data_IF_848701722203
#
_entry.id   IF_848701722203
#
_cell.length_a   1.000
_cell.length_b   1.000
_cell.length_c   1.000
_cell.angle_alpha   90.00
_cell.angle_beta   90.00
_cell.angle_gamma   90.00
#
_symmetry.space_group_name_H-M   'P 1'
#
loop_
_entity.id
_entity.type
_entity.pdbx_description
1 polymer ?
#
# COMPACT_ATOMS: atom_id res chain seq x y z
N UNK A 1 -15.27 9.37 -1.97
CA UNK A 1 -13.86 10.13 -1.72
C UNK A 1 -13.16 8.68 -0.77
N UNK A 2 -11.99 9.10 -1.72
CA UNK A 2 -10.54 8.40 -0.80
C UNK A 2 -9.37 9.39 -0.24
N UNK A 3 -9.82 9.09 1.15
CA UNK A 3 -9.30 9.56 1.71
C UNK A 3 -8.16 8.21 2.62
N UNK A 4 -6.39 8.77 2.01
CA UNK A 4 -5.15 8.24 2.34
C UNK A 4 -4.61 8.52 3.66
N UNK A 5 -4.52 7.84 4.68
CA UNK A 5 -3.85 8.36 6.12
C UNK A 5 -1.98 7.76 6.26
N UNK A 6 -1.31 8.27 6.39
CA UNK A 6 -0.28 7.39 6.63
C UNK A 6 -0.23 6.68 8.27
N UNK A 7 0.49 5.61 8.26
CA UNK A 7 0.58 5.06 9.57
C UNK A 7 0.96 6.18 11.05
N UNK A 8 0.46 5.84 12.20
CA UNK A 8 1.52 6.44 12.91
C UNK A 8 2.51 6.52 13.24
N UNK A 9 3.31 5.25 12.69
CA UNK A 9 4.93 5.38 12.72
C UNK A 9 5.58 6.59 11.96
N UNK A 10 4.95 6.45 10.79
CA UNK A 10 5.65 7.31 9.24
C UNK A 10 6.14 8.30 9.91
N UNK A 11 5.35 9.28 10.54
CA UNK A 11 5.89 10.37 10.70
C UNK A 11 6.66 10.56 12.23
N UNK A 12 5.77 10.08 13.38
CA UNK A 12 6.87 9.90 14.70
C UNK A 12 8.52 9.26 14.34
N UNK A 13 8.33 8.32 13.43
CA UNK A 13 9.74 7.71 12.56
C UNK A 13 10.80 8.90 11.78
N UNK A 14 9.80 9.45 11.18
CA UNK A 14 10.57 10.57 9.93
C UNK A 14 11.38 11.35 10.76
N UNK A 15 10.24 11.97 12.06
CA UNK A 15 10.41 13.41 12.53
C UNK A 15 10.79 13.36 14.07
N UNK A 16 10.72 12.81 14.69
CA UNK A 16 10.70 12.43 16.15
C UNK A 16 11.87 12.13 16.24
N UNK A 17 13.17 12.95 17.40
CA UNK A 17 14.43 11.97 17.76
C UNK A 17 13.95 10.38 18.62
N UNK A 18 14.62 10.07 17.95
CA UNK A 18 14.69 8.00 18.25
C UNK A 18 14.67 8.18 19.61
N UNK A 19 14.81 8.61 20.50
CA UNK A 19 14.64 8.52 22.01
C UNK A 19 13.39 8.51 22.80
N UNK A 20 12.56 9.50 21.88
CA UNK A 20 11.14 10.25 21.89
C UNK A 20 10.05 9.29 21.56
N UNK A 21 10.65 8.72 20.63
CA UNK A 21 9.52 8.12 19.36
C UNK A 21 8.80 7.01 20.21
N UNK A 22 9.34 6.05 21.29
CA UNK A 22 7.93 5.16 21.35
C UNK A 22 7.36 6.09 22.93
N UNK A 23 7.33 7.37 23.04
CA UNK A 23 6.85 8.00 23.93
C UNK A 23 5.92 8.86 23.22
N UNK A 24 6.14 9.53 22.26
CA UNK A 24 5.36 9.81 21.44
C UNK A 24 4.22 9.51 20.27
N UNK A 25 4.39 8.34 20.02
CA UNK A 25 4.19 7.30 19.07
C UNK A 25 2.63 7.32 19.65
N UNK A 26 2.10 6.79 20.98
CA UNK A 26 0.82 6.56 21.40
C UNK A 26 -0.02 7.76 21.62
N UNK A 27 0.98 8.79 21.91
CA UNK A 27 -0.29 10.28 21.46
C UNK A 27 -0.31 10.86 20.14
N UNK A 28 0.37 10.48 19.14
CA UNK A 28 0.29 10.33 18.03
C UNK A 28 -0.76 9.82 17.67
N UNK A 29 -0.50 8.91 17.78
CA UNK A 29 -1.89 7.52 17.24
C UNK A 29 -2.84 7.60 17.62
N UNK A 30 -3.39 7.90 19.07
CA UNK A 30 -4.54 8.66 19.15
C UNK A 30 -5.05 9.70 18.77
N UNK A 31 -4.60 10.84 18.77
CA UNK A 31 -4.43 12.14 17.93
C UNK A 31 -5.04 12.16 15.90
N UNK A 32 -3.83 10.65 15.56
CA UNK A 32 -4.31 10.39 14.11
C UNK A 32 -5.78 9.62 14.26
N UNK A 33 -5.93 8.59 15.50
CA UNK A 33 -7.38 8.51 15.37
C UNK A 33 -8.68 9.52 15.70
N UNK A 34 -8.37 10.30 16.44
CA UNK A 34 -9.42 11.51 16.43
C UNK A 34 -9.60 12.05 15.14
N UNK A 35 -8.43 12.16 14.21
CA UNK A 35 -8.63 12.85 12.81
C UNK A 35 -9.51 11.76 12.05
N UNK A 36 -9.12 10.47 12.01
CA UNK A 36 -10.10 9.15 11.37
C UNK A 36 -11.59 9.45 11.34
N UNK A 37 -11.93 9.39 13.33
CA UNK A 37 -13.14 9.50 13.72
C UNK A 37 -13.91 11.02 12.66
N UNK A 38 -13.46 12.20 12.59
CA UNK A 38 -13.78 13.10 12.39
C UNK A 38 -14.54 13.17 10.54
N UNK A 39 -13.61 12.47 10.06
CA UNK A 39 -13.38 12.08 8.62
C UNK A 39 -14.65 11.49 8.04
N UNK A 40 -14.51 10.14 9.23
CA UNK A 40 -15.74 9.14 9.54
C UNK A 40 -17.13 9.97 10.18
N UNK A 41 -17.28 11.02 10.33
CA UNK A 41 -18.21 11.37 11.20
C UNK A 41 -18.78 12.44 10.00
N UNK A 42 -17.84 13.46 9.41
CA UNK A 42 -18.14 14.33 8.70
C UNK A 42 -18.79 13.75 7.07
N UNK A 43 -17.95 12.63 6.38
CA UNK A 43 -18.54 11.93 5.29
C UNK A 43 -19.23 10.41 5.32
N UNK A 44 -20.35 10.44 4.28
CA UNK A 44 -21.49 9.21 4.53
C UNK A 44 -20.44 8.32 4.11
N UNK A 45 -20.38 7.43 5.20
CA UNK A 45 -19.94 6.11 4.74
C UNK A 45 -20.17 5.02 3.39
N UNK A 46 -20.86 4.94 2.55
CA UNK A 46 -21.11 5.17 1.09
C UNK A 46 -20.39 5.82 0.69
N UNK A 47 -19.91 6.92 0.48
CA UNK A 47 -19.12 7.63 -0.13
C UNK A 47 -17.50 7.73 0.40
N UNK A 48 -17.47 7.44 1.79
CA UNK A 48 -15.84 7.55 1.55
C UNK A 48 -15.04 6.06 1.66
N UNK A 49 -13.81 5.88 1.54
CA UNK A 49 -12.97 4.59 1.78
C UNK A 49 -11.84 5.28 2.18
N UNK A 50 -11.48 4.35 3.23
CA UNK A 50 -10.51 5.22 3.79
C UNK A 50 -8.67 3.71 3.30
N UNK A 51 -8.19 4.41 2.81
CA UNK A 51 -6.54 3.61 2.43
C UNK A 51 -5.57 4.01 3.63
N UNK A 52 -5.14 2.91 4.07
CA UNK A 52 -3.93 3.07 5.24
C UNK A 52 -2.57 2.82 4.15
N UNK A 53 -1.60 4.07 4.20
CA UNK A 53 -0.42 3.28 3.52
C UNK A 53 0.62 3.20 4.35
N UNK A 54 1.25 1.73 4.20
CA UNK A 54 2.14 1.42 5.27
C UNK A 54 3.51 0.66 4.46
N UNK A 55 4.32 2.05 4.70
CA UNK A 55 5.40 2.46 4.08
C UNK A 55 6.67 1.84 5.02
N UNK A 56 6.89 2.58 6.65
CA UNK A 56 7.81 2.91 7.01
C UNK A 56 8.14 1.34 7.77
N UNK A 57 6.94 0.80 8.21
CA UNK A 57 6.59 -0.40 8.73
C UNK A 57 7.63 -1.58 7.42
N UNK A 58 7.18 -1.45 6.43
CA UNK A 58 7.94 -2.14 5.71
C UNK A 58 9.47 -2.16 5.45
N UNK A 59 9.93 -0.77 5.53
CA UNK A 59 11.66 -0.75 5.74
C UNK A 59 11.47 -1.70 6.56
N UNK A 60 10.76 -1.42 8.29
CA UNK A 60 11.41 -2.38 9.15
C UNK A 60 11.15 -3.84 8.92
N UNK A 61 10.41 -4.13 8.30
CA UNK A 61 10.12 -5.76 7.94
C UNK A 61 11.26 -6.34 6.69
N UNK A 62 11.56 -5.57 6.03
CA UNK A 62 13.06 -5.57 5.13
C UNK A 62 14.19 -5.65 5.90
N UNK A 63 14.35 -4.77 7.13
CA UNK A 63 15.62 -4.73 7.79
C UNK A 63 16.26 -3.59 7.09
N UNK A 64 15.89 -2.80 6.50
CA UNK A 64 15.94 -1.63 5.56
C UNK A 64 16.87 -0.35 7.01
N UNK A 65 15.80 -0.34 7.61
CA UNK A 65 16.16 0.59 9.12
C UNK A 65 15.85 -0.04 10.21
N UNK A 66 16.40 0.05 11.28
CA UNK A 66 16.34 0.16 12.95
C UNK A 66 14.56 0.35 12.98
N UNK A 67 14.29 -1.21 13.48
CA UNK A 67 12.76 -1.33 14.34
C UNK A 67 12.26 -0.77 15.51
N UNK A 68 11.43 0.22 16.09
CA UNK A 68 11.19 -0.04 17.76
C UNK A 68 10.58 -0.71 18.48
N UNK A 69 10.79 -2.08 17.64
CA UNK A 69 10.14 -3.34 18.00
C UNK A 69 11.31 -4.08 18.05
N UNK A 70 11.12 -5.33 19.54
CA UNK A 70 12.29 -6.33 19.86
C UNK A 70 11.51 -7.58 18.63
N UNK A 71 10.31 -7.27 18.48
CA UNK A 71 9.65 -8.59 17.49
C UNK A 71 9.03 -7.93 16.56
N UNK A 72 9.91 -7.55 15.64
CA UNK A 72 9.55 -6.58 14.15
C UNK A 72 8.27 -7.51 13.46
N UNK A 73 8.21 -8.66 13.57
CA UNK A 73 7.17 -8.68 12.38
C UNK A 73 6.20 -8.62 13.13
N UNK A 74 5.78 -9.04 14.79
CA UNK A 74 4.51 -8.80 15.55
C UNK A 74 4.28 -7.45 15.68
N UNK A 75 5.30 -6.54 16.14
CA UNK A 75 5.32 -5.61 16.11
C UNK A 75 4.50 -4.33 15.00
N UNK A 76 5.02 -4.68 13.73
CA UNK A 76 4.49 -4.43 12.57
C UNK A 76 3.28 -4.43 12.17
N UNK A 77 2.77 -5.85 12.17
CA UNK A 77 1.71 -6.44 11.77
C UNK A 77 0.50 -5.63 12.87
N UNK A 78 0.99 -6.33 14.26
CA UNK A 78 0.17 -5.79 15.58
C UNK A 78 -0.10 -3.91 15.64
N UNK A 79 0.66 -2.79 14.95
CA UNK A 79 0.54 -1.86 14.95
C UNK A 79 -0.57 -1.57 13.53
N UNK A 80 -0.33 -2.12 12.98
CA UNK A 80 -1.07 -1.70 11.57
C UNK A 80 -2.32 -2.30 11.79
N UNK A 81 -2.58 -3.74 11.74
CA UNK A 81 -3.57 -4.13 12.44
C UNK A 81 -4.70 -2.90 13.53
N UNK A 82 -4.23 -2.32 14.24
CA UNK A 82 -4.86 -1.65 15.12
C UNK A 82 -5.57 -0.52 14.26
N UNK A 83 -4.83 -0.02 13.55
CA UNK A 83 -5.25 1.09 12.27
C UNK A 83 -6.47 0.59 11.15
N UNK A 84 -6.05 -0.51 11.15
CA UNK A 84 -7.08 -1.23 9.96
C UNK A 84 -8.58 -0.83 10.96
N UNK A 85 -8.75 -2.05 12.20
CA UNK A 85 -9.61 -1.98 12.93
C UNK A 85 -10.27 -0.96 13.50
N UNK A 86 -9.50 0.13 13.30
CA UNK A 86 -10.58 1.80 13.86
C UNK A 86 -11.42 1.83 12.74
N UNK A 87 -11.22 1.72 11.18
CA UNK A 87 -12.11 2.12 10.49
C UNK A 87 -13.59 1.28 10.55
N UNK A 88 -14.49 2.24 11.22
CA UNK A 88 -16.04 2.03 11.14
C UNK A 88 -16.56 1.47 10.23
N UNK A 89 -17.38 0.28 10.31
CA UNK A 89 -17.79 -0.71 9.26
C UNK A 89 -18.62 -0.16 8.82
N UNK A 90 -18.75 -0.34 6.90
CA UNK A 90 -19.48 0.43 6.17
C UNK A 90 -18.98 1.35 5.87
N UNK A 91 -17.61 1.78 5.97
CA UNK A 91 -16.47 2.53 5.60
C UNK A 91 -15.92 1.60 4.33
N UNK A 92 -15.51 1.66 3.13
CA UNK A 92 -14.39 1.48 2.50
C UNK A 92 -13.23 0.99 3.03
N UNK A 93 -12.48 0.17 3.21
CA UNK A 93 -11.20 0.06 3.78
C UNK A 93 -10.21 -0.58 2.82
N UNK A 94 -9.24 0.28 2.34
CA UNK A 94 -7.83 0.42 1.62
C UNK A 94 -6.86 0.04 2.38
N UNK A 95 -5.75 -0.96 1.99
CA UNK A 95 -4.21 -1.25 2.48
C UNK A 95 -3.50 -0.89 1.15
N UNK A 96 -2.72 0.17 1.25
CA UNK A 96 -1.67 0.12 0.38
C UNK A 96 -0.05 -0.16 1.28
N UNK A 97 0.43 -1.26 0.29
CA UNK A 97 1.87 -1.60 1.06
C UNK A 97 2.88 -0.74 -0.01
N UNK A 98 3.90 -0.07 0.68
CA UNK A 98 5.17 1.05 0.01
C UNK A 98 6.58 0.00 0.12
N UNK A 99 7.32 0.01 -0.84
CA UNK A 99 8.43 0.57 -0.65
C UNK A 99 9.47 1.21 -0.09
N UNK A 100 9.08 2.47 0.34
CA UNK A 100 9.58 4.09 -0.02
C UNK A 100 8.83 4.49 -1.32
N UNK A 101 8.77 5.88 -1.25
CA UNK A 101 8.94 6.83 -2.18
C UNK A 101 9.33 7.72 -2.20
N UNK A 102 10.49 7.96 -1.21
CA UNK A 102 11.43 9.81 -1.20
C UNK A 102 12.05 9.71 -2.55
N UNK A 103 12.17 10.95 -2.86
CA UNK A 103 12.50 11.55 -4.29
C UNK A 103 12.16 10.16 -5.20
N UNK A 104 10.90 9.93 -5.37
CA UNK A 104 10.57 8.23 -6.47
C UNK A 104 11.45 7.67 -6.20
N UNK A 105 12.21 6.74 -5.13
CA UNK A 105 13.57 6.03 -5.25
C UNK A 105 13.13 5.05 -4.16
N UNK A 106 12.46 4.03 -4.07
CA UNK A 106 12.66 2.87 -2.98
C UNK A 106 14.26 2.90 -2.01
N UNK A 107 13.61 2.14 -0.58
CA UNK A 107 14.51 2.10 0.09
C UNK A 107 15.33 1.07 -0.26
N UNK A 108 15.08 0.03 -0.66
CA UNK A 108 16.05 -0.78 -0.92
C UNK A 108 14.69 -1.59 -2.73
N UNK A 109 15.66 -2.21 -3.35
CA UNK A 109 15.08 -3.03 -4.74
C UNK A 109 14.55 -4.42 -3.49
N UNK A 110 13.04 -4.47 -4.04
CA UNK A 110 12.31 -6.09 -3.91
C UNK A 110 13.80 -7.01 -4.74
N UNK A 111 13.36 -8.12 -4.31
CA UNK A 111 14.03 -9.43 -4.75
C UNK A 111 12.89 -9.97 -5.61
N UNK A 112 11.79 -10.28 -4.68
CA UNK A 112 10.02 -10.38 -5.43
C UNK A 112 8.94 -9.81 -3.98
N UNK A 113 7.98 -10.46 -5.01
CA UNK A 113 6.66 -10.04 -3.59
C UNK A 113 6.83 -10.81 -2.45
N UNK A 114 7.48 -11.33 -1.85
CA UNK A 114 6.94 -12.42 -0.80
C UNK A 114 6.89 -11.67 0.64
N UNK A 115 7.62 -10.70 0.58
CA UNK A 115 7.52 -9.81 1.60
C UNK A 115 6.44 -9.04 1.96
N UNK A 116 6.06 -8.14 0.65
CA UNK A 116 4.34 -7.87 0.26
C UNK A 116 3.13 -8.87 1.00
N UNK A 117 3.75 -10.48 0.26
CA UNK A 117 2.32 -11.08 0.28
C UNK A 117 2.20 -11.46 2.15
N UNK A 118 3.58 -11.62 2.60
CA UNK A 118 3.69 -12.11 4.12
C UNK A 118 3.19 -10.95 4.96
N UNK A 119 3.28 -9.85 4.80
CA UNK A 119 3.02 -8.59 5.51
C UNK A 119 1.42 -8.76 5.44
N UNK A 120 1.09 -8.67 4.29
CA UNK A 120 -0.61 -9.00 3.78
C UNK A 120 -1.17 -9.84 4.24
N UNK A 121 -0.28 -11.37 4.16
CA UNK A 121 -1.19 -12.07 5.01
C UNK A 121 -1.81 -12.00 6.54
N UNK A 122 -0.27 -11.51 6.81
CA UNK A 122 -0.42 -11.35 8.30
C UNK A 122 -1.14 -10.18 9.04
N UNK A 123 -1.63 -9.13 8.11
CA UNK A 123 -2.21 -8.15 8.64
C UNK A 123 -3.98 -8.87 8.30
N UNK A 124 -4.62 -9.53 7.11
CA UNK A 124 -5.75 -10.07 6.82
C UNK A 124 -5.54 -11.08 8.14
N UNK A 125 -5.13 -11.58 8.98
CA UNK A 125 -5.31 -12.84 9.70
C UNK A 125 -5.17 -12.06 11.37
N UNK A 126 -5.09 -11.10 11.08
CA UNK A 126 -5.29 -9.84 12.26
C UNK A 126 -6.41 -8.75 12.44
N UNK A 127 -6.60 -8.75 11.33
CA UNK A 127 -8.23 -7.59 11.06
C UNK A 127 -9.17 -8.25 11.07
N UNK A 128 -10.02 -7.77 11.87
CA UNK A 128 -11.77 -7.97 12.44
C UNK A 128 -12.26 -7.58 11.56
N UNK A 129 -12.14 -6.55 10.28
CA UNK A 129 -12.68 -5.90 9.04
C UNK A 129 -12.45 -6.65 8.05
N UNK A 130 -13.29 -6.52 6.86
CA UNK A 130 -13.17 -7.05 5.77
C UNK A 130 -12.16 -5.88 4.91
N UNK A 131 -11.14 -6.28 4.17
CA UNK A 131 -10.58 -5.53 3.81
C UNK A 131 -10.85 -5.39 2.14
N UNK A 132 -11.25 -4.07 1.39
CA UNK A 132 -12.36 -3.98 0.61
C UNK A 132 -11.11 -4.33 -0.34
N UNK A 133 -9.89 -3.41 -0.20
CA UNK A 133 -8.60 -3.30 -0.95
C UNK A 133 -7.59 -3.22 -0.81
N UNK A 134 -6.59 -4.41 -1.68
CA UNK A 134 -4.75 -4.19 -1.08
C UNK A 134 -4.32 -3.70 -2.54
N UNK A 135 -3.61 -2.60 -2.38
CA UNK A 135 -2.69 -1.99 -3.46
C UNK A 135 -1.31 -2.67 -3.06
N UNK A 136 -0.46 -3.20 -4.42
CA UNK A 136 0.70 -3.84 -3.76
C UNK A 136 1.52 -2.83 -4.89
N UNK A 137 3.16 -2.51 -4.50
CA UNK A 137 4.06 -1.55 -5.82
C UNK A 137 4.37 -2.73 -6.51
N UNK A 138 5.08 -2.48 -7.71
CA UNK A 138 5.93 -3.53 -8.94
C UNK A 138 6.88 -2.28 -9.31
N UNK A 139 7.66 -2.59 -8.86
CA UNK A 139 8.96 -1.56 -9.45
C UNK A 139 9.24 -1.81 -10.84
N UNK A 140 9.13 -0.96 -12.04
CA UNK A 140 9.25 -0.57 -13.53
C UNK A 140 10.10 -1.65 -14.36
N UNK A 141 11.54 -2.19 -13.27
CA UNK A 141 12.38 -2.61 -14.06
C UNK A 141 11.85 -4.42 -13.31
N UNK A 142 10.51 -4.65 -13.17
CA UNK A 142 10.29 -6.22 -12.92
C UNK A 142 9.02 -6.61 -13.58
N UNK A 143 9.75 -7.49 -14.79
CA UNK A 143 8.65 -8.12 -15.71
C UNK A 143 8.65 -9.71 -15.61
N UNK A 144 9.50 -10.04 -14.93
CA UNK A 144 9.62 -11.31 -14.60
C UNK A 144 9.14 -12.00 -13.73
N UNK A 145 8.77 -13.64 -13.97
CA UNK A 145 7.80 -14.22 -13.54
C UNK A 145 8.19 -14.55 -12.10
N UNK A 146 9.76 -14.66 -12.25
CA UNK A 146 10.20 -15.31 -10.35
C UNK A 146 9.75 -14.30 -9.50
N UNK A 147 9.33 -12.86 -9.87
CA UNK A 147 8.93 -11.57 -9.00
C UNK A 147 7.50 -11.59 -8.35
N UNK A 148 6.82 -11.80 -9.41
CA UNK A 148 5.50 -12.49 -8.99
C UNK A 148 5.21 -13.43 -8.51
N UNK A 149 5.73 -14.29 -8.23
CA UNK A 149 5.53 -15.78 -8.05
C UNK A 149 5.01 -15.81 -6.57
N UNK A 150 5.29 -15.25 -6.15
CA UNK A 150 4.64 -15.41 -4.18
C UNK A 150 3.32 -15.15 -4.25
N UNK A 151 2.41 -13.93 -5.16
CA UNK A 151 1.76 -13.78 -5.44
C UNK A 151 0.67 -14.71 -4.92
N UNK A 152 0.73 -16.01 -5.63
CA UNK A 152 -0.06 -17.32 -5.50
C UNK A 152 -0.24 -18.05 -4.67
N UNK A 153 0.37 -17.23 -3.13
CA UNK A 153 0.30 -17.50 -1.58
C UNK A 153 -0.57 -16.21 -1.02
N UNK A 154 -1.13 -15.38 -2.18
CA UNK A 154 -1.60 -14.19 -0.97
C UNK A 154 -3.26 -14.79 -0.78
N UNK A 155 -3.24 -14.33 0.05
CA UNK A 155 -5.12 -14.81 0.93
C UNK A 155 -5.68 -13.26 1.06
N UNK A 156 -6.42 -13.02 0.12
CA UNK A 156 -7.20 -12.11 -0.39
C UNK A 156 -8.66 -12.38 -0.37
N UNK A 157 -9.88 -12.03 0.50
CA UNK A 157 -11.08 -12.28 0.30
C UNK A 157 -11.05 -12.25 -1.25
N UNK A 158 -11.52 -13.52 -1.67
CA UNK A 158 -12.53 -13.23 -2.93
C UNK A 158 -13.37 -11.98 -3.47
N UNK A 159 -14.07 -11.63 -2.78
CA UNK A 159 -14.53 -10.25 -2.54
C UNK A 159 -13.68 -8.98 -2.39
N UNK A 160 -12.39 -8.84 -1.75
CA UNK A 160 -11.76 -7.95 -1.87
C UNK A 160 -11.06 -8.08 -3.21
N UNK A 161 -10.54 -6.40 -3.75
CA UNK A 161 -9.45 -6.32 -4.88
C UNK A 161 -8.03 -5.97 -4.89
N UNK A 162 -7.45 -6.70 -5.51
CA UNK A 162 -6.30 -6.67 -5.49
C UNK A 162 -5.82 -5.22 -6.74
N UNK A 163 -5.01 -4.52 -6.42
CA UNK A 163 -4.56 -3.44 -6.96
C UNK A 163 -2.78 -3.89 -7.63
N UNK A 164 -2.49 -3.87 -8.71
CA UNK A 164 -0.91 -4.02 -8.55
C UNK A 164 -0.59 -2.62 -9.23
N UNK A 165 0.55 -1.86 -9.09
CA UNK A 165 1.43 -0.96 -9.06
C UNK A 165 2.03 -0.84 -10.50
N UNK A 166 1.37 -1.30 -11.78
CA UNK A 166 2.11 -2.13 -12.45
C UNK A 166 2.68 -0.69 -13.41
N UNK A 167 1.86 0.39 -13.46
CA UNK A 167 1.86 1.69 -14.72
C UNK A 167 3.28 2.41 -14.58
N UNK A 168 4.50 2.37 -14.87
CA UNK A 168 5.32 3.35 -15.10
C UNK A 168 5.14 4.72 -16.49
N UNK A 169 5.58 6.01 -16.60
CA UNK A 169 5.83 6.83 -17.86
C UNK A 169 6.46 6.48 -18.49
N UNK A 170 7.61 5.92 -18.13
CA UNK A 170 8.79 5.92 -18.74
C UNK A 170 8.98 4.65 -19.59
N UNK A 171 8.37 3.82 -19.31
CA UNK A 171 8.20 2.54 -20.55
C UNK A 171 6.39 2.02 -21.01
N UNK A 172 5.32 3.33 -20.32
CA UNK A 172 4.62 3.37 -21.16
C UNK A 172 3.43 2.03 -21.00
N UNK A 173 2.84 2.25 -21.98
CA UNK A 173 1.75 0.89 -22.72
C UNK A 173 2.61 -0.32 -22.63
N UNK A 174 3.39 -0.77 -23.19
CA UNK A 174 4.31 -2.02 -23.74
C UNK A 174 4.98 -2.30 -22.41
N UNK A 175 5.62 -1.87 -21.57
CA UNK A 175 6.11 -1.57 -20.44
C UNK A 175 4.80 -2.93 -19.35
N UNK A 176 3.95 -1.76 -19.12
CA UNK A 176 2.77 -2.23 -18.72
C UNK A 176 2.45 -3.50 -19.08
N UNK A 177 2.26 -3.88 -20.16
CA UNK A 177 1.65 -4.98 -20.53
C UNK A 177 2.39 -6.47 -20.66
N UNK A 178 3.40 -5.89 -20.61
CA UNK A 178 4.82 -7.22 -20.19
C UNK A 178 4.29 -7.58 -18.43
N UNK A 179 4.43 -6.40 -17.79
CA UNK A 179 4.37 -6.58 -16.37
C UNK A 179 2.80 -7.78 -15.86
N UNK A 180 1.81 -6.89 -17.19
CA UNK A 180 0.27 -7.70 -16.74
C UNK A 180 0.68 -9.11 -17.24
N UNK A 181 0.77 -9.48 -18.17
CA UNK A 181 1.57 -10.78 -18.46
C UNK A 181 2.36 -11.80 -17.74
N UNK A 182 3.27 -11.01 -17.14
CA UNK A 182 3.92 -11.98 -15.86
C UNK A 182 2.99 -12.23 -14.48
N UNK A 183 2.23 -10.90 -13.95
CA UNK A 183 1.82 -11.33 -12.68
C UNK A 183 0.17 -12.36 -12.89
N UNK A 184 0.07 -12.11 -14.19
CA UNK A 184 -1.62 -12.62 -14.28
C UNK A 184 -1.30 -14.34 -13.97
N UNK A 185 -0.44 -15.27 -14.26
CA UNK A 185 -0.65 -16.79 -13.88
C UNK A 185 -0.03 -16.78 -12.07
N UNK A 186 0.01 -15.52 -11.83
CA UNK A 186 0.13 -16.01 -9.60
C UNK A 186 -1.23 -15.09 -9.43
N UNK A 187 -1.73 -13.95 -10.21
CA UNK A 187 -2.42 -13.27 -9.70
C UNK A 187 -4.01 -12.87 -10.82
N UNK A 188 -4.97 -14.11 -10.67
CA UNK A 188 -5.49 -13.71 -12.20
C UNK A 188 -6.49 -12.62 -11.98
N UNK A 189 -6.96 -12.41 -11.18
CA UNK A 189 -7.31 -11.40 -11.22
C UNK A 189 -7.12 -9.89 -10.47
N UNK A 190 -6.89 -8.76 -11.03
CA UNK A 190 -6.46 -7.95 -9.97
C UNK A 190 -6.64 -6.67 -11.10
N UNK A 191 -6.39 -5.65 -10.64
CA UNK A 191 -6.74 -3.87 -10.87
C UNK A 191 -5.41 -3.36 -11.39
N UNK A 192 -5.35 -2.26 -12.26
CA UNK A 192 -4.04 -1.81 -12.37
C UNK A 192 -3.95 -0.24 -11.71
N UNK A 193 -2.77 -0.08 -11.39
CA UNK A 193 -2.67 1.31 -10.54
C UNK A 193 -0.92 1.69 -10.68
N UNK A 194 -0.53 2.82 -10.71
CA UNK A 194 0.75 3.78 -10.51
C UNK A 194 1.23 3.17 -9.00
N UNK A 195 2.38 3.02 -9.53
CA UNK A 195 3.06 2.20 -7.86
C UNK A 195 3.36 2.72 -6.58
N UNK A 196 2.79 3.74 -6.31
CA UNK A 196 2.00 4.69 -5.55
C UNK A 196 1.35 6.02 -5.98
N UNK A 197 1.35 6.76 -5.08
CA UNK A 197 0.30 7.97 -5.14
C UNK A 197 0.76 8.90 -6.23
N UNK A 198 0.54 9.95 -6.79
CA UNK A 198 0.98 10.83 -7.52
C UNK A 198 1.00 12.46 -6.89
N UNK A 199 0.32 12.71 -6.19
CA UNK A 199 0.65 13.96 -5.04
C UNK A 199 2.01 14.42 -5.07
N UNK A 200 3.37 13.99 -4.99
CA UNK A 200 4.74 14.28 -4.94
C UNK A 200 4.96 14.61 -6.61
N UNK A 201 4.21 14.01 -7.48
CA UNK A 201 4.82 13.95 -9.08
C UNK A 201 4.45 15.49 -9.61
N UNK A 202 5.22 16.19 -10.51
CA UNK A 202 5.17 17.14 -10.77
C UNK A 202 3.40 17.56 -11.50
N UNK A 203 3.22 18.65 -11.49
CA UNK A 203 1.49 18.97 -11.94
C UNK A 203 1.33 18.46 -14.00
N UNK A 204 2.31 19.09 -14.28
CA UNK A 204 2.23 18.84 -15.75
C UNK A 204 2.56 17.12 -15.94
N UNK A 205 2.73 16.38 -15.00
CA UNK A 205 2.96 15.08 -15.37
C UNK A 205 1.62 13.80 -15.40
N UNK A 206 0.70 14.69 -14.44
CA UNK A 206 -0.91 13.88 -14.49
C UNK A 206 -1.37 13.86 -14.91
N UNK A 207 -1.39 14.91 -16.69
CA UNK A 207 -2.07 14.53 -17.76
C UNK A 207 -1.54 13.32 -18.34
N UNK A 208 -0.36 13.26 -18.45
CA UNK A 208 0.09 11.60 -19.28
C UNK A 208 -0.16 10.87 -18.22
N UNK A 209 0.05 10.65 -16.67
CA UNK A 209 -0.39 9.32 -16.00
C UNK A 209 -1.77 9.10 -16.11
N UNK A 210 -2.74 10.16 -15.87
CA UNK A 210 -4.21 9.55 -16.11
C UNK A 210 -4.41 8.99 -17.97
N UNK A 211 -3.73 9.53 -18.71
CA UNK A 211 -3.83 9.14 -20.35
C UNK A 211 -3.38 7.35 -20.23
N UNK A 212 -1.97 7.09 -19.59
CA UNK A 212 -1.64 6.03 -19.48
C UNK A 212 -2.46 4.76 -18.79
N UNK A 213 -3.55 5.14 -17.72
CA UNK A 213 -4.13 4.46 -16.95
C UNK A 213 -5.42 3.85 -17.99
N UNK A 214 -5.88 5.24 -18.75
CA UNK A 214 -6.66 5.05 -19.69
C UNK A 214 -6.41 4.23 -20.73
N UNK A 215 -4.97 4.42 -21.26
CA UNK A 215 -4.86 3.49 -22.77
C UNK A 215 -4.70 1.86 -22.16
N UNK A 216 -4.36 1.91 -20.76
CA UNK A 216 -3.54 0.13 -20.47
C UNK A 216 -5.27 -0.33 -20.27
N UNK A 217 -5.95 0.41 -19.88
CA UNK A 217 -7.38 -0.29 -19.12
C UNK A 217 -8.20 -0.68 -20.65
N UNK A 218 -8.41 0.56 -21.65
CA UNK A 218 -8.98 -0.20 -22.53
C UNK A 218 -8.06 -1.12 -23.96
N UNK A 219 -6.54 -1.11 -23.70
CA UNK A 219 -6.21 -2.49 -24.10
C UNK A 219 -6.96 -3.60 -23.39
N UNK A 220 -7.40 -3.98 -22.24
CA UNK A 220 -7.31 -4.85 -21.20
C UNK A 220 -8.85 -5.31 -21.38
N UNK A 221 -9.58 -4.20 -21.43
CA UNK A 221 -10.86 -4.56 -21.80
C UNK A 221 -11.48 -5.08 -23.28
N UNK A 222 -10.54 -5.01 -24.36
CA UNK A 222 -10.72 -5.72 -25.79
C UNK A 222 -10.61 -6.71 -25.85
#
# INVERSE_FOLDING_TARGET
>A
LQVALPTAWAPVYSFISYRWQREIHPIYEAALLGELAAVCEAIPPESLCIQWDVATEMSWWERVYPAPFEDIENGVLDSVARLLNAVPAGVELGLHLCYGSMNNQHWKEPVDTQNLVSVANGLIARTQRHLDFLHLPVPQNRSDRGYFAPLGGLRLDPTSELFLGLLHLDDGVEGALERIRAARPFAPAFGIACECGLGRRPAESIGPWLQLHAEVAGRLAG
#
